data_IF_787207466539
#
_entry.id   IF_787207466539
#
_cell.length_a   1.000
_cell.length_b   1.000
_cell.length_c   1.000
_cell.angle_alpha   90.00
_cell.angle_beta   90.00
_cell.angle_gamma   90.00
#
_symmetry.space_group_name_H-M   'P 1'
#
loop_
_entity.id
_entity.type
_entity.pdbx_description
1 polymer ?
#
# COMPACT_ATOMS: atom_id res chain seq x y z
N UNK A 1 -6.32 39.03 -30.81
CA UNK A 1 -5.78 38.07 -31.30
C UNK A 1 -4.99 36.70 -30.84
N UNK A 2 -4.58 37.38 -29.50
CA UNK A 2 -4.23 36.51 -28.73
C UNK A 2 -5.31 34.65 -27.90
N UNK A 3 -6.50 35.13 -28.07
CA UNK A 3 -7.99 34.43 -27.26
C UNK A 3 -7.80 33.42 -28.74
N UNK A 4 -7.74 33.13 -29.87
CA UNK A 4 -7.96 32.02 -30.62
C UNK A 4 -6.98 30.74 -30.58
N UNK A 5 -5.14 31.41 -30.43
CA UNK A 5 -4.55 30.30 -30.51
C UNK A 5 -4.58 29.35 -29.06
N UNK A 6 -4.88 29.65 -27.88
CA UNK A 6 -4.94 29.12 -26.94
C UNK A 6 -6.24 28.07 -26.71
N UNK A 7 -7.70 28.08 -27.36
CA UNK A 7 -8.38 27.46 -27.33
C UNK A 7 -8.07 26.32 -28.31
N UNK A 8 -7.70 26.62 -29.69
CA UNK A 8 -7.22 25.09 -30.38
C UNK A 8 -6.07 24.51 -29.30
N UNK A 9 -5.10 24.98 -29.19
CA UNK A 9 -4.18 23.92 -28.34
C UNK A 9 -4.94 23.02 -26.78
N UNK A 10 -5.75 23.83 -26.38
CA UNK A 10 -6.71 23.46 -25.02
C UNK A 10 -7.37 21.98 -26.01
N UNK A 11 -8.67 22.36 -27.24
CA UNK A 11 -8.63 21.06 -27.97
C UNK A 11 -8.41 20.09 -28.08
N UNK A 12 -7.20 20.20 -28.87
CA UNK A 12 -5.98 19.00 -29.51
C UNK A 12 -5.76 18.40 -28.30
N UNK A 13 -5.06 19.42 -26.68
CA UNK A 13 -4.75 18.33 -25.73
C UNK A 13 -5.73 17.03 -25.57
N UNK A 14 -7.44 18.22 -25.10
CA UNK A 14 -7.84 17.10 -24.68
C UNK A 14 -8.03 15.82 -26.07
N UNK A 15 -8.11 16.22 -27.12
CA UNK A 15 -8.68 14.65 -27.98
C UNK A 15 -7.20 14.01 -27.77
N UNK A 16 -6.24 14.41 -27.68
CA UNK A 16 -4.86 13.18 -27.54
C UNK A 16 -4.91 12.90 -25.87
N UNK A 17 -5.75 13.62 -24.88
CA UNK A 17 -5.96 12.67 -23.63
C UNK A 17 -7.10 11.22 -24.06
N UNK A 18 -8.17 12.17 -24.97
CA UNK A 18 -9.26 11.24 -25.28
C UNK A 18 -8.97 9.76 -25.87
N UNK A 19 -7.70 9.99 -27.03
CA UNK A 19 -7.47 9.00 -28.07
C UNK A 19 -6.34 8.17 -26.76
N UNK A 20 -6.07 8.22 -26.01
CA UNK A 20 -4.76 7.39 -25.39
C UNK A 20 -5.45 6.90 -24.23
N UNK A 21 -6.65 7.39 -23.59
CA UNK A 21 -7.79 6.50 -22.82
C UNK A 21 -8.27 5.79 -23.52
N UNK A 22 -8.65 5.98 -24.65
CA UNK A 22 -9.72 5.01 -25.35
C UNK A 22 -8.17 3.82 -25.73
N UNK A 23 -6.93 3.73 -26.06
CA UNK A 23 -6.55 3.35 -25.99
C UNK A 23 -5.88 2.05 -25.20
N UNK A 24 -6.36 2.37 -23.75
CA UNK A 24 -5.59 1.91 -22.32
C UNK A 24 -6.74 1.32 -22.34
N UNK A 25 -8.25 1.37 -22.84
CA UNK A 25 -9.71 1.02 -22.29
C UNK A 25 -9.72 -0.27 -23.58
N UNK A 26 -9.26 -0.10 -24.81
CA UNK A 26 -9.03 -1.62 -25.34
C UNK A 26 -8.14 -2.50 -24.96
N UNK A 27 -7.15 -2.26 -24.24
CA UNK A 27 -6.12 -3.56 -23.83
C UNK A 27 -7.07 -4.30 -22.93
N UNK A 28 -6.49 -5.76 -23.12
CA UNK A 28 -7.10 -6.90 -22.18
C UNK A 28 -6.74 -6.69 -20.66
N UNK A 29 -7.34 -6.73 -19.80
CA UNK A 29 -7.51 -7.11 -18.31
C UNK A 29 -6.52 -8.01 -18.14
N UNK A 30 -4.96 -8.06 -17.65
CA UNK A 30 -4.16 -8.79 -17.16
C UNK A 30 -4.14 -9.16 -15.97
N UNK A 31 -3.93 -10.21 -15.68
CA UNK A 31 -3.15 -10.23 -13.70
C UNK A 31 -1.82 -10.20 -13.55
N UNK A 32 -1.82 -9.14 -12.32
CA UNK A 32 -0.62 -8.50 -12.19
C UNK A 32 -0.43 -9.30 -10.58
N UNK A 33 1.11 -9.06 -9.67
CA UNK A 33 1.14 -9.28 -8.70
C UNK A 33 1.97 -8.24 -8.19
N UNK A 34 2.01 -7.71 -7.21
CA UNK A 34 3.08 -6.99 -6.19
C UNK A 34 3.32 -7.91 -5.04
N UNK A 35 4.97 -7.84 -4.55
CA UNK A 35 5.31 -8.56 -3.64
C UNK A 35 6.35 -7.91 -2.52
N UNK A 36 5.91 -7.57 -1.48
CA UNK A 36 7.07 -6.59 -0.23
C UNK A 36 6.93 -7.64 0.99
N UNK A 37 7.72 -7.41 1.70
CA UNK A 37 7.51 -7.70 3.17
C UNK A 37 6.66 -6.81 3.66
N UNK A 38 6.48 -7.34 5.41
CA UNK A 38 5.59 -7.01 6.10
C UNK A 38 5.96 -6.95 7.61
N UNK A 39 6.03 -6.04 8.67
CA UNK A 39 6.60 -6.55 10.01
C UNK A 39 5.88 -7.09 11.07
N UNK A 40 5.27 -8.26 10.33
CA UNK A 40 4.29 -9.50 11.04
C UNK A 40 5.64 -10.63 11.19
N UNK A 41 5.81 -10.99 12.16
CA UNK A 41 6.95 -12.30 12.86
C UNK A 41 6.48 -13.71 11.78
N UNK A 42 7.27 -14.12 11.04
CA UNK A 42 7.53 -15.46 10.11
C UNK A 42 7.41 -16.19 10.77
N UNK A 43 7.83 -16.70 12.30
CA UNK A 43 7.47 -17.63 12.90
C UNK A 43 6.74 -19.04 12.72
N UNK A 44 5.63 -18.76 12.19
CA UNK A 44 4.28 -19.80 11.44
C UNK A 44 4.65 -19.68 10.26
N UNK A 45 4.91 -21.12 9.91
CA UNK A 45 4.69 -21.53 8.44
C UNK A 45 3.59 -21.70 7.78
N UNK A 46 3.04 -21.07 6.30
CA UNK A 46 2.05 -21.20 5.75
C UNK A 46 1.51 -19.81 5.44
N UNK A 47 0.73 -19.60 5.17
CA UNK A 47 -0.25 -18.40 4.77
C UNK A 47 -1.59 -18.42 6.39
N UNK A 48 -1.08 -16.70 6.42
CA UNK A 48 -1.53 -16.11 8.05
C UNK A 48 -2.79 -15.74 7.50
N UNK A 49 -2.87 -15.06 6.49
CA UNK A 49 -4.32 -14.83 5.58
C UNK A 49 -4.58 -14.15 4.42
N UNK A 50 -5.86 -14.51 3.62
CA UNK A 50 -5.36 -14.42 2.33
C UNK A 50 -7.25 -13.62 2.28
N UNK A 51 -6.99 -12.35 1.43
CA UNK A 51 -8.41 -11.88 1.65
C UNK A 51 -8.68 -10.71 0.37
N UNK A 52 -9.75 -10.47 -0.25
CA UNK A 52 -10.03 -9.46 -1.22
C UNK A 52 -10.41 -7.80 -0.40
N UNK A 53 -9.86 -7.02 -0.82
CA UNK A 53 -9.29 -6.06 -0.76
C UNK A 53 -9.79 -4.95 -1.48
N UNK A 54 -10.50 -4.01 -1.64
CA UNK A 54 -10.74 -3.09 -2.85
C UNK A 54 -10.88 -4.46 -3.87
N UNK A 55 -10.16 -3.89 -4.86
CA UNK A 55 -10.01 -4.94 -6.34
C UNK A 55 -8.54 -5.93 -6.45
N UNK A 56 -8.12 -6.08 -5.26
CA UNK A 56 -7.31 -6.99 -4.99
C UNK A 56 -7.33 -8.01 -4.42
N UNK A 57 -6.63 -9.24 -4.32
CA UNK A 57 -6.14 -10.21 -3.58
C UNK A 57 -5.10 -10.05 -2.51
N UNK A 58 -5.59 -9.55 -1.33
CA UNK A 58 -4.11 -9.40 -0.51
C UNK A 58 -3.96 -10.77 0.57
N UNK A 59 -2.49 -11.28 0.46
CA UNK A 59 -2.15 -12.88 1.36
C UNK A 59 -1.40 -12.29 1.81
N UNK A 60 -0.56 -12.48 2.57
CA UNK A 60 0.24 -12.66 4.21
C UNK A 60 0.65 -14.05 4.32
N UNK A 61 2.01 -14.27 4.20
CA UNK A 61 2.29 -15.66 4.87
C UNK A 61 3.71 -15.99 5.28
N UNK A 62 4.12 -16.96 5.53
CA UNK A 62 5.94 -17.53 5.77
C UNK A 62 6.64 -17.16 4.33
N UNK A 63 6.26 -17.74 3.26
CA UNK A 63 6.65 -17.79 1.80
C UNK A 63 5.86 -17.53 0.87
N UNK A 64 6.81 -17.04 -0.31
CA UNK A 64 5.92 -16.34 -1.46
C UNK A 64 5.34 -18.26 -2.55
N UNK A 65 4.21 -17.52 -2.84
CA UNK A 65 3.95 -18.76 -3.67
C UNK A 65 5.30 -19.03 -5.17
N UNK A 66 5.66 -20.53 -5.33
CA UNK A 66 6.82 -20.57 -6.46
C UNK A 66 6.59 -19.77 -7.50
N UNK A 67 5.64 -19.08 -7.66
CA UNK A 67 5.26 -18.43 -9.14
C UNK A 67 6.14 -17.32 -8.87
N UNK A 68 5.92 -16.42 -7.54
CA UNK A 68 6.65 -15.05 -6.97
C UNK A 68 7.86 -15.58 -6.16
N UNK A 69 8.25 -16.54 -6.31
CA UNK A 69 9.70 -16.79 -5.47
C UNK A 69 10.52 -15.84 -6.28
N UNK A 70 11.90 -15.05 -5.65
CA UNK A 70 12.56 -14.03 -6.55
C UNK A 70 13.66 -15.09 -6.77
N UNK A 71 14.11 -14.71 -7.75
CA UNK A 71 15.28 -14.77 -8.37
C UNK A 71 16.57 -14.43 -6.94
N UNK A 72 17.25 -14.50 -6.33
CA UNK A 72 18.02 -14.08 -5.50
C UNK A 72 18.88 -13.43 -5.90
N UNK A 73 19.45 -13.43 -6.53
CA UNK A 73 20.41 -11.95 -7.51
C UNK A 73 19.60 -10.98 -7.74
N UNK A 74 18.51 -10.63 -7.98
CA UNK A 74 17.71 -9.40 -7.85
C UNK A 74 17.49 -8.37 -6.51
N UNK A 75 17.64 -9.56 -5.33
CA UNK A 75 18.10 -9.02 -4.59
C UNK A 75 19.55 -8.56 -3.86
N UNK A 76 20.27 -9.37 -4.17
CA UNK A 76 21.51 -9.35 -4.27
C UNK A 76 22.13 -8.00 -4.89
N UNK A 77 21.13 -7.58 -5.89
CA UNK A 77 21.62 -6.39 -6.34
C UNK A 77 21.32 -5.15 -5.76
N UNK A 78 20.06 -5.20 -4.88
CA UNK A 78 19.78 -4.07 -3.78
C UNK A 78 20.62 -4.30 -2.75
N UNK A 79 21.73 -4.90 -3.01
CA UNK A 79 22.54 -5.26 -1.56
C UNK A 79 22.51 -4.53 -0.10
N UNK A 80 22.28 -3.06 -0.38
CA UNK A 80 22.40 -2.79 1.06
C UNK A 80 21.12 -2.39 1.54
N UNK A 81 19.62 -2.72 0.38
CA UNK A 81 18.45 -2.65 1.15
C UNK A 81 18.09 -4.05 1.68
N UNK A 82 18.34 -4.60 0.93
CA UNK A 82 17.82 -6.07 1.93
C UNK A 82 18.45 -6.57 3.27
N UNK A 83 19.43 -5.83 3.88
CA UNK A 83 20.35 -6.04 4.85
C UNK A 83 20.03 -5.07 6.04
N UNK A 84 18.66 -4.59 5.66
CA UNK A 84 17.72 -3.52 7.05
C UNK A 84 16.62 -4.21 7.14
N UNK A 85 15.65 -5.07 6.19
CA UNK A 85 14.81 -6.00 6.36
C UNK A 85 15.25 -7.03 7.32
N UNK A 86 14.89 -7.23 8.31
CA UNK A 86 15.07 -8.27 9.13
C UNK A 86 14.12 -9.92 8.31
N UNK A 87 15.06 -10.86 8.93
CA UNK A 87 14.52 -12.14 7.90
C UNK A 87 13.36 -12.79 8.11
N UNK A 88 12.83 -12.72 9.68
CA UNK A 88 11.87 -13.01 10.70
C UNK A 88 10.59 -12.22 9.79
N UNK A 89 10.74 -11.13 8.94
CA UNK A 89 9.38 -10.31 8.35
C UNK A 89 8.69 -11.28 7.58
N UNK A 90 7.20 -11.29 7.92
CA UNK A 90 6.00 -12.21 7.19
C UNK A 90 6.40 -11.80 5.42
N UNK A 91 6.08 -12.26 4.44
CA UNK A 91 6.02 -12.11 3.18
C UNK A 91 4.56 -11.31 2.82
N UNK A 92 4.28 -10.04 2.20
CA UNK A 92 3.17 -10.25 1.69
C UNK A 92 2.94 -10.09 -0.14
N UNK A 93 1.94 -10.25 -0.32
CA UNK A 93 1.47 -10.05 -1.78
C UNK A 93 0.52 -10.12 -1.88
N UNK A 94 0.08 -9.06 -2.82
CA UNK A 94 -1.14 -9.01 -3.84
C UNK A 94 -1.53 -9.14 -4.76
N UNK A 95 -3.00 -9.25 -5.34
CA UNK A 95 -3.01 -9.70 -7.10
C UNK A 95 -4.07 -8.84 -7.66
N UNK A 96 -3.85 -7.97 -8.95
CA UNK A 96 -5.21 -7.82 -9.24
C UNK A 96 -5.13 -7.75 -11.15
N UNK A 97 -6.13 -7.83 -11.51
CA UNK A 97 -6.29 -7.25 -13.27
C UNK A 97 -6.39 -5.87 -13.17
N UNK A 98 -5.59 -5.28 -14.39
CA UNK A 98 -5.84 -4.12 -14.55
C UNK A 98 -5.50 -4.16 -16.49
N UNK A 99 -5.48 -3.14 -16.67
CA UNK A 99 -5.04 -2.76 -18.31
C UNK A 99 -3.79 -2.56 -18.68
N UNK A 100 -3.30 -1.92 -17.74
CA UNK A 100 -1.79 -1.57 -17.48
C UNK A 100 -1.13 -1.96 -16.11
N UNK A 101 0.42 -1.96 -16.65
CA UNK A 101 0.87 -2.03 -14.83
C UNK A 101 1.16 -0.80 -14.22
N UNK A 102 1.17 -0.22 -14.10
CA UNK A 102 0.90 1.28 -13.31
C UNK A 102 -0.38 1.49 -12.86
N UNK A 103 -1.29 1.14 -13.27
CA UNK A 103 -2.57 0.65 -12.96
C UNK A 103 -2.74 -0.22 -11.97
N UNK A 104 -2.51 -1.58 -12.04
CA UNK A 104 -2.32 -2.63 -11.34
C UNK A 104 -1.55 -2.01 -9.85
N UNK A 105 0.35 -1.11 -10.21
CA UNK A 105 0.94 -1.46 -9.13
C UNK A 105 -0.26 -0.69 -8.19
N UNK A 106 -0.39 0.91 -8.58
CA UNK A 106 -1.29 1.69 -7.49
C UNK A 106 -2.33 1.12 -7.18
N UNK A 107 -2.97 -0.03 -7.58
CA UNK A 107 -4.06 -0.49 -7.51
C UNK A 107 -3.77 -1.15 -5.81
N UNK A 108 -2.90 -2.43 -6.19
CA UNK A 108 -2.59 -3.07 -5.09
C UNK A 108 -1.58 -2.09 -4.32
N UNK A 109 -1.22 -0.93 -4.48
CA UNK A 109 -0.29 -0.65 -3.33
C UNK A 109 -1.58 0.23 -2.67
N UNK A 110 -2.44 0.94 -2.94
CA UNK A 110 -3.34 2.08 -2.09
C UNK A 110 -4.34 0.35 -1.18
N UNK A 111 -4.79 -0.83 -1.89
CA UNK A 111 -5.13 -1.85 -1.24
C UNK A 111 -4.95 -2.42 0.13
N UNK A 112 -3.09 -2.65 -0.31
CA UNK A 112 -2.23 -2.98 0.96
C UNK A 112 -2.21 -1.71 1.86
N UNK A 113 -1.92 -0.25 1.63
CA UNK A 113 -2.28 0.60 2.38
C UNK A 113 -3.69 0.87 3.36
N UNK A 114 -4.86 0.38 2.89
CA UNK A 114 -5.62 0.35 3.45
C UNK A 114 -5.95 -0.58 4.52
N UNK A 115 -5.54 -1.62 3.96
CA UNK A 115 -5.42 -2.89 4.71
C UNK A 115 -4.47 -2.46 6.10
N UNK A 116 -3.48 -2.06 5.48
CA UNK A 116 -2.30 -1.39 6.81
C UNK A 116 -3.01 -0.74 7.97
N UNK A 117 -3.66 0.28 7.14
CA UNK A 117 -4.85 1.62 8.02
C UNK A 117 -5.47 1.07 8.77
N UNK A 118 -5.80 0.44 8.18
CA UNK A 118 -7.44 -0.50 9.24
C UNK A 118 -6.66 -1.20 10.18
N UNK A 119 -5.52 -2.04 10.16
CA UNK A 119 -4.90 -2.80 10.53
C UNK A 119 -4.53 -2.26 12.21
N UNK A 120 -3.52 -1.05 11.53
CA UNK A 120 -2.73 -0.09 13.26
C UNK A 120 -3.62 0.77 13.63
N UNK A 121 -4.98 1.15 12.79
CA UNK A 121 -5.68 1.60 14.13
C UNK A 121 -6.69 0.40 15.00
N UNK A 122 -7.14 -0.57 14.23
CA UNK A 122 -8.00 -1.39 15.49
C UNK A 122 -6.55 -2.28 16.07
N UNK A 123 -5.07 -2.20 16.13
CA UNK A 123 -4.50 -2.65 16.89
C UNK A 123 -4.10 -1.69 17.93
N UNK A 124 -3.37 -0.28 17.26
CA UNK A 124 -2.76 0.49 17.65
C UNK A 124 -3.60 1.26 18.42
N UNK A 125 -4.86 1.47 18.66
CA UNK A 125 -5.67 1.96 19.71
C UNK A 125 -5.19 1.49 21.04
N UNK A 126 -4.51 -0.01 21.57
CA UNK A 126 -4.15 0.03 22.98
C UNK A 126 -2.63 -0.09 23.06
N UNK A 127 -2.00 0.65 21.90
CA UNK A 127 -0.75 1.24 22.36
C UNK A 127 -0.46 2.60 23.18
N UNK A 128 -0.08 2.62 24.44
CA UNK A 128 0.31 3.65 24.87
C UNK A 128 1.55 4.47 24.37
N UNK A 129 1.36 6.39 23.80
CA UNK A 129 2.15 6.84 23.39
C UNK A 129 3.46 6.80 23.87
N UNK A 130 4.66 6.45 24.05
CA UNK A 130 5.90 6.67 24.62
C UNK A 130 6.12 7.66 24.26
N UNK A 131 6.10 9.06 24.58
CA UNK A 131 7.44 10.15 24.21
C UNK A 131 8.39 10.34 24.19
N UNK A 132 9.15 10.54 22.92
CA UNK A 132 10.37 10.93 23.38
C UNK A 132 11.31 9.33 22.38
N UNK A 133 10.47 8.85 21.67
CA UNK A 133 11.13 7.64 20.84
C UNK A 133 11.24 8.23 18.83
N UNK A 134 11.96 8.03 18.64
CA UNK A 134 11.80 8.60 17.09
C UNK A 134 12.01 7.77 16.06
N UNK A 135 11.18 6.62 16.85
CA UNK A 135 10.32 5.73 15.83
C UNK A 135 8.74 5.40 15.54
N UNK A 136 8.60 5.07 14.00
CA UNK A 136 7.30 5.05 13.25
C UNK A 136 6.63 5.00 14.38
N UNK A 137 5.19 5.50 14.71
CA UNK A 137 4.20 5.20 15.73
C UNK A 137 3.51 3.80 14.97
N UNK A 138 3.28 3.08 13.64
CA UNK A 138 2.67 2.19 13.54
C UNK A 138 3.19 1.22 14.12
N UNK A 139 2.16 0.15 14.08
CA UNK A 139 2.91 -0.79 14.73
C UNK A 139 2.94 -2.21 13.58
N UNK A 140 2.52 -1.83 12.82
CA UNK A 140 2.56 -2.71 11.47
C UNK A 140 3.12 -1.74 10.26
N UNK A 141 4.35 -2.10 9.49
CA UNK A 141 4.75 -1.55 8.58
C UNK A 141 5.10 -2.34 7.38
N UNK A 142 4.94 -2.20 5.91
CA UNK A 142 5.66 -2.41 5.06
C UNK A 142 7.01 -2.41 5.11
N UNK A 143 7.61 -3.35 3.97
CA UNK A 143 8.67 -3.28 3.90
C UNK A 143 9.74 -2.27 2.75
N UNK A 144 10.65 -1.69 2.41
CA UNK A 144 10.92 -0.94 1.63
C UNK A 144 10.89 -1.45 0.14
N UNK A 145 11.13 -2.60 -0.08
CA UNK A 145 10.96 -3.37 -1.45
C UNK A 145 9.55 -3.26 -1.72
N UNK A 146 8.98 -2.94 -2.81
CA UNK A 146 7.96 -3.49 -3.34
C UNK A 146 8.19 -3.68 -4.87
N UNK A 147 7.90 -5.25 -5.64
CA UNK A 147 8.02 -5.69 -6.63
C UNK A 147 6.83 -5.94 -7.23
N UNK A 148 6.89 -5.94 -8.85
CA UNK A 148 5.48 -5.85 -9.56
C UNK A 148 5.82 -6.95 -10.64
N UNK A 149 5.28 -7.99 -10.44
CA UNK A 149 5.28 -9.52 -11.68
C UNK A 149 4.08 -9.01 -12.66
N UNK A 150 4.21 -9.83 -13.71
CA UNK A 150 3.57 -10.18 -14.68
C UNK A 150 2.67 -11.08 -14.23
N UNK A 151 1.70 -11.70 -15.32
CA UNK A 151 1.13 -13.28 -14.64
C UNK A 151 1.47 -14.41 -14.52
N UNK A 152 2.24 -14.50 -14.82
CA UNK A 152 3.45 -16.00 -14.96
C UNK A 152 4.37 -15.73 -14.36
N UNK A 153 4.49 -14.19 -12.90
CA UNK A 153 5.34 -14.38 -12.07
C UNK A 153 6.42 -13.57 -12.26
N UNK A 154 6.95 -13.44 -13.97
CA UNK A 154 7.94 -12.34 -13.95
C UNK A 154 8.25 -11.01 -13.17
N UNK A 155 9.45 -10.87 -12.97
CA UNK A 155 9.66 -9.38 -12.36
C UNK A 155 9.50 -8.31 -13.70
N UNK A 156 8.96 -7.24 -13.30
CA UNK A 156 8.60 -6.21 -14.19
C UNK A 156 9.78 -5.37 -13.93
N UNK A 157 11.35 -5.60 -14.74
CA UNK A 157 12.19 -4.68 -14.35
C UNK A 157 12.05 -3.21 -14.33
N UNK A 158 11.10 -2.60 -14.94
CA UNK A 158 11.04 -1.16 -15.03
C UNK A 158 10.12 -0.31 -13.74
N UNK A 159 9.44 -1.36 -12.77
CA UNK A 159 8.56 -1.23 -11.89
C UNK A 159 9.17 -1.41 -10.65
N UNK A 160 9.90 -1.20 -9.25
CA UNK A 160 9.99 -1.53 -8.50
C UNK A 160 9.63 0.01 -7.63
N UNK A 161 9.01 -0.09 -6.64
CA UNK A 161 9.05 1.07 -5.34
C UNK A 161 10.00 0.60 -4.05
N UNK A 162 10.66 1.51 -4.04
CA UNK A 162 11.46 1.63 -2.88
C UNK A 162 11.41 2.94 -1.86
N UNK A 163 11.57 2.41 -0.66
CA UNK A 163 11.25 3.82 0.11
C UNK A 163 12.57 3.51 1.03
N UNK A 164 13.87 4.66 0.56
CA UNK A 164 15.27 4.65 1.01
C UNK A 164 14.95 4.95 2.88
N UNK A 165 14.31 5.87 3.46
CA UNK A 165 14.35 6.11 4.78
C UNK A 165 13.39 4.98 5.72
N UNK A 166 13.58 3.86 5.38
CA UNK A 166 13.23 2.72 6.18
C UNK A 166 13.58 2.37 6.99
N UNK A 167 13.11 2.61 8.21
CA UNK A 167 13.60 2.43 9.67
C UNK A 167 13.01 1.18 9.80
N UNK A 168 13.71 0.03 10.24
CA UNK A 168 13.68 -0.96 10.70
C UNK A 168 13.22 -1.05 12.05
N UNK A 169 11.84 -1.89 12.51
CA UNK A 169 11.20 -1.60 13.60
C UNK A 169 12.30 -3.01 14.38
N UNK A 170 12.53 -2.76 15.92
CA UNK A 170 13.61 -3.87 16.04
C UNK A 170 12.64 -5.23 16.96
N UNK A 171 11.59 -5.29 16.62
CA UNK A 171 10.25 -6.53 16.90
C UNK A 171 9.36 -6.48 16.04
N UNK A 172 9.41 -7.34 14.72
CA UNK A 172 8.76 -8.13 14.09
C UNK A 172 6.91 -8.19 15.01
N UNK A 173 5.85 -7.58 14.64
CA UNK A 173 4.76 -7.99 15.27
C UNK A 173 4.38 -9.56 15.03
N UNK A 174 4.21 -10.50 16.77
CA UNK A 174 4.38 -11.76 16.64
C UNK A 174 2.85 -11.76 16.45
N UNK A 175 2.25 -12.90 15.20
CA UNK A 175 0.81 -13.38 15.27
C UNK A 175 0.78 -14.44 16.43
N UNK A 176 -0.03 -13.77 17.33
CA UNK A 176 -0.82 -14.56 18.31
C UNK A 176 -2.41 -15.00 18.03
N UNK A 177 -3.08 -15.49 19.38
CA UNK A 177 -4.15 -15.83 19.23
C UNK A 177 -5.23 -14.95 18.98
N UNK A 178 -4.82 -13.30 19.18
CA UNK A 178 -5.71 -12.63 18.99
C UNK A 178 -5.90 -12.05 17.92
N UNK A 179 -5.13 -12.30 16.72
CA UNK A 179 -5.04 -12.06 15.31
C UNK A 179 -5.76 -12.70 14.43
N UNK A 180 -6.43 -13.79 14.66
CA UNK A 180 -7.64 -14.28 14.38
C UNK A 180 -8.97 -13.15 14.63
N UNK A 181 -8.76 -12.90 15.63
CA UNK A 181 -9.62 -11.79 16.15
C UNK A 181 -9.89 -10.17 15.51
N UNK A 182 -8.62 -9.87 15.79
CA UNK A 182 -8.05 -8.71 15.24
C UNK A 182 -8.41 -8.66 13.90
N UNK A 183 -7.94 -9.92 12.63
CA UNK A 183 -8.75 -10.31 11.09
C UNK A 183 -9.88 -9.97 10.98
N UNK A 184 -10.62 -10.78 11.94
CA UNK A 184 -12.32 -10.56 12.05
C UNK A 184 -12.59 -8.64 11.70
N UNK A 185 -11.91 -8.33 12.94
CA UNK A 185 -12.12 -6.86 13.45
C UNK A 185 -12.29 -6.13 11.62
N UNK A 186 -10.71 -6.39 11.44
CA UNK A 186 -10.23 -5.52 10.05
C UNK A 186 -11.67 -5.99 9.25
N UNK A 187 -11.56 -6.95 9.40
CA UNK A 187 -12.57 -7.77 7.89
C UNK A 187 -13.80 -6.81 7.98
N UNK A 188 -14.50 -6.82 9.45
CA UNK A 188 -15.77 -6.03 9.38
C UNK A 188 -15.55 -4.70 9.27
N UNK A 189 -14.89 -3.85 9.45
CA UNK A 189 -14.34 -3.18 9.20
C UNK A 189 -14.73 -2.10 7.99
N UNK A 190 -13.34 -3.05 7.11
CA UNK A 190 -13.02 -2.49 5.68
C UNK A 190 -15.04 -3.14 4.95
N UNK A 191 -15.47 -4.08 5.29
CA UNK A 191 -16.57 -4.38 4.47
C UNK A 191 -17.85 -3.47 5.07
N UNK A 192 -17.59 -2.59 6.13
CA UNK A 192 -18.65 -1.60 6.76
C UNK A 192 -18.09 -0.61 5.48
N UNK A 193 -17.34 -0.25 5.68
CA UNK A 193 -16.34 0.72 4.68
C UNK A 193 -16.71 0.84 3.30
N UNK A 194 -16.44 -0.07 2.74
CA UNK A 194 -17.10 -0.44 1.64
C UNK A 194 -18.49 0.28 0.80
N UNK A 195 -19.68 -0.37 2.15
CA UNK A 195 -21.14 0.51 1.86
C UNK A 195 -20.96 1.26 2.42
N UNK A 196 -20.08 2.45 2.82
CA UNK A 196 -20.05 3.46 3.39
C UNK A 196 -20.35 4.66 1.91
N UNK A 197 -21.37 5.12 2.16
CA UNK A 197 -21.74 6.65 1.15
C UNK A 197 -20.71 7.61 1.15
N UNK A 198 -19.46 8.01 2.29
CA UNK A 198 -18.22 8.25 2.22
C UNK A 198 -16.94 7.39 2.18
N UNK A 199 -17.41 6.84 1.62
CA UNK A 199 -15.84 5.80 1.44
C UNK A 199 -14.63 6.03 0.90
N UNK A 200 -15.11 7.01 -0.04
CA UNK A 200 -13.72 7.16 -0.51
C UNK A 200 -12.91 8.25 0.06
N UNK A 201 -13.95 9.18 0.75
CA UNK A 201 -13.05 10.01 1.84
C UNK A 201 -12.51 9.48 2.94
N UNK A 202 -13.31 8.56 3.59
CA UNK A 202 -12.89 8.14 4.89
C UNK A 202 -11.50 6.49 4.20
N UNK A 203 -11.65 6.18 3.02
CA UNK A 203 -10.21 5.42 2.49
C UNK A 203 -8.88 6.47 2.62
N UNK A 204 -9.43 7.78 1.72
CA UNK A 204 -8.55 8.72 1.62
C UNK A 204 -7.84 9.24 3.12
N UNK A 205 -8.66 9.63 3.74
CA UNK A 205 -8.24 10.27 5.29
C UNK A 205 -7.72 8.59 6.27
N UNK A 206 -7.94 7.76 5.88
CA UNK A 206 -7.27 6.26 7.20
C UNK A 206 -6.05 6.11 6.13
N UNK A 207 -5.96 6.30 4.81
CA UNK A 207 -4.22 6.41 3.77
C UNK A 207 -3.51 7.29 4.57
N UNK A 208 -3.86 8.39 4.25
CA UNK A 208 -3.26 9.97 5.14
C UNK A 208 -2.80 9.24 6.87
N UNK A 209 -3.40 9.51 7.50
CA UNK A 209 -3.56 8.88 9.09
C UNK A 209 -2.61 7.62 9.02
N UNK A 210 -2.45 6.78 8.71
CA UNK A 210 -1.27 5.71 8.45
C UNK A 210 -0.25 5.99 7.84
N UNK A 211 -0.07 7.02 6.92
CA UNK A 211 1.27 7.66 6.38
C UNK A 211 1.78 8.60 7.37
N UNK A 212 1.04 9.46 7.99
CA UNK A 212 1.66 10.63 8.70
C UNK A 212 2.33 9.89 10.11
N UNK A 213 1.80 8.68 10.09
CA UNK A 213 2.39 7.81 11.67
C UNK A 213 3.83 7.05 11.52
N UNK A 214 3.55 6.67 9.65
CA UNK A 214 5.10 5.53 9.35
C UNK A 214 6.55 7.02 9.34
N UNK A 215 6.11 8.82 9.62
CA UNK A 215 6.88 9.25 9.47
C UNK A 215 8.02 9.61 10.67
N UNK A 216 9.38 9.65 10.56
CA UNK A 216 10.16 9.58 11.76
C UNK A 216 10.57 10.77 12.34
N UNK A 217 9.87 12.27 11.62
CA UNK A 217 9.75 13.56 12.32
C UNK A 217 8.07 13.83 13.08
N UNK A 218 8.40 13.61 14.06
CA UNK A 218 6.92 14.33 14.54
C UNK A 218 6.27 15.54 14.25
N UNK A 219 7.08 16.65 13.64
CA UNK A 219 6.32 17.70 13.01
C UNK A 219 5.93 17.58 12.02
N UNK A 220 6.20 16.46 10.87
CA UNK A 220 5.62 16.29 9.75
C UNK A 220 4.83 15.37 9.69
N UNK A 221 4.87 14.64 10.73
CA UNK A 221 3.69 13.38 11.37
C UNK A 221 2.56 14.26 11.89
N UNK A 222 3.11 15.45 12.48
CA UNK A 222 1.14 16.27 12.83
C UNK A 222 0.91 17.02 11.86
N UNK A 223 1.69 17.70 10.61
CA UNK A 223 1.25 17.98 9.75
C UNK A 223 -0.17 16.86 8.88
N UNK A 224 0.89 15.97 8.89
CA UNK A 224 -0.10 15.28 8.15
C UNK A 224 -1.45 14.62 8.85
N UNK A 225 -1.27 14.34 9.74
CA UNK A 225 -2.74 13.99 10.60
C UNK A 225 -3.23 15.25 10.83
N UNK A 226 -2.97 16.10 11.25
CA UNK A 226 -3.78 17.61 10.37
C UNK A 226 -4.90 17.50 9.07
N UNK A 227 -4.15 17.13 8.23
CA UNK A 227 -4.49 16.72 6.98
C UNK A 227 -5.47 15.81 6.85
N UNK A 228 -5.68 14.62 7.40
CA UNK A 228 -6.35 13.58 8.19
C UNK A 228 -7.53 13.90 8.32
N UNK A 229 -7.59 14.73 9.26
CA UNK A 229 -9.17 15.87 9.77
C UNK A 229 -9.56 16.95 9.09
N UNK A 230 -8.72 17.08 8.04
CA UNK A 230 -9.36 18.36 7.18
C UNK A 230 -9.93 17.48 6.16
N UNK A 231 -9.32 16.27 5.84
CA UNK A 231 -10.19 15.33 4.48
C UNK A 231 -11.55 15.02 4.95
N UNK A 232 -11.65 14.41 6.65
CA UNK A 232 -12.97 14.05 6.94
C UNK A 232 -13.78 15.25 7.27
N UNK A 233 -13.37 16.29 7.33
CA UNK A 233 -14.18 17.51 7.58
C UNK A 233 -14.69 18.59 6.21
N UNK A 234 -13.85 17.85 5.37
CA UNK A 234 -14.44 18.56 3.98
C UNK A 234 -13.53 20.07 3.83
N UNK A 235 -13.29 20.22 5.05
CA UNK A 235 -12.58 21.91 4.83
C UNK A 235 -11.21 21.76 3.99
N UNK A 236 -10.73 20.79 2.92
CA UNK A 236 -9.51 20.96 2.45
C UNK A 236 -10.03 21.59 0.96
N UNK A 237 -9.85 23.14 0.91
CA UNK A 237 -9.83 23.73 0.07
C UNK A 237 -11.08 24.63 -1.06
N UNK A 238 -12.63 24.22 -0.61
CA UNK A 238 -13.65 24.61 -1.55
C UNK A 238 -14.05 26.23 -0.51
N UNK A 239 -13.16 26.80 -1.01
CA UNK A 239 -13.07 28.29 -0.80
C UNK A 239 -13.15 29.36 -2.39
#
# INVERSE_FOLDING_TARGET
>A
HLKRGNINSFERFIESIKEEVSKILRKPLVKYFITSTISFDRTKDGVHFSKKIGESRLTVGSHYPRLLAFDAWFLNGFGDVNQNVPENYARIWASTRARTEEQAANQMLRDIELYMSVYNITYGSRRGITIGRRSPLNSVRLGPVQILHDSVGKVIKDIVYYEPEFTVQNSPHIIDDNQARIQRYVSIFINCLERNALRNLLKASMRQYSYALNLNDPRISLVGLWSCLEILTGTTGDK
#
